data_IF_409930480807
#
_entry.id   IF_409930480807
#
_cell.length_a   1.000
_cell.length_b   1.000
_cell.length_c   1.000
_cell.angle_alpha   90.00
_cell.angle_beta   90.00
_cell.angle_gamma   90.00
#
_symmetry.space_group_name_H-M   'P 1'
#
loop_
_entity.id
_entity.type
_entity.pdbx_description
1 polymer ?
#
# COMPACT_ATOMS: atom_id res chain seq x y z
N UNK A 1 12.65 11.39 0.93
CA UNK A 1 12.71 11.47 2.14
C UNK A 1 11.41 10.51 3.02
N UNK A 2 12.05 10.94 4.50
CA UNK A 2 11.58 9.50 5.47
C UNK A 2 10.35 10.36 6.75
N UNK A 3 9.26 9.65 6.45
CA UNK A 3 8.49 10.26 7.42
C UNK A 3 8.09 9.78 8.41
N UNK A 4 7.98 10.00 10.06
CA UNK A 4 7.90 9.06 10.71
C UNK A 4 6.42 8.49 10.42
N UNK A 5 5.67 7.73 11.00
CA UNK A 5 4.40 7.22 10.60
C UNK A 5 4.03 7.89 12.37
N UNK A 6 2.69 8.31 12.15
CA UNK A 6 1.44 8.29 13.47
C UNK A 6 1.66 7.44 13.84
N UNK A 7 1.13 7.33 15.31
CA UNK A 7 1.10 5.94 16.10
C UNK A 7 -0.55 5.80 15.43
N UNK A 8 -1.16 4.19 14.89
CA UNK A 8 -2.40 3.72 14.25
C UNK A 8 -1.94 4.26 12.98
N UNK A 9 -1.40 5.25 12.18
CA UNK A 9 -1.73 5.81 11.06
C UNK A 9 -2.22 6.81 10.66
N UNK A 10 -1.69 7.52 9.60
CA UNK A 10 -2.48 9.04 9.50
C UNK A 10 -4.24 8.60 8.85
N UNK A 11 -4.76 10.19 9.20
CA UNK A 11 -6.04 10.04 8.82
C UNK A 11 -6.19 11.24 8.06
N UNK A 12 -7.17 11.58 7.37
CA UNK A 12 -7.66 12.94 6.27
C UNK A 12 -7.50 14.01 7.43
N UNK A 13 -8.58 13.68 8.76
CA UNK A 13 -8.46 14.69 9.60
C UNK A 13 -7.33 15.34 10.15
N UNK A 14 -6.26 14.71 9.99
CA UNK A 14 -5.04 15.25 10.54
C UNK A 14 -4.00 16.01 9.63
N UNK A 15 -4.79 16.57 8.67
CA UNK A 15 -4.31 17.56 7.39
C UNK A 15 -5.75 18.19 7.38
N UNK A 16 -6.37 18.41 7.76
CA UNK A 16 -7.73 19.13 7.83
C UNK A 16 -8.91 18.75 6.51
N UNK A 17 -8.61 17.88 6.31
CA UNK A 17 -9.06 17.13 4.49
C UNK A 17 -10.09 16.45 5.47
N UNK A 18 -11.10 16.28 4.41
CA UNK A 18 -12.14 15.54 4.34
C UNK A 18 -12.32 14.36 3.29
N UNK A 19 -12.39 13.02 3.88
CA UNK A 19 -11.78 12.03 2.72
C UNK A 19 -12.36 10.64 3.13
N UNK A 20 -12.58 9.96 2.06
CA UNK A 20 -13.00 8.36 2.70
C UNK A 20 -12.78 7.49 1.47
N UNK A 21 -12.27 5.97 1.56
CA UNK A 21 -11.91 5.03 0.95
C UNK A 21 -10.76 5.41 0.80
N UNK A 22 -9.64 6.06 1.35
CA UNK A 22 -8.32 6.53 0.93
C UNK A 22 -7.47 5.68 1.94
N UNK A 23 -7.47 3.72 1.34
CA UNK A 23 -6.39 3.25 2.28
C UNK A 23 -5.15 3.15 1.60
N UNK A 24 -5.43 3.42 0.35
CA UNK A 24 -4.48 3.55 -0.61
C UNK A 24 -3.40 4.58 -0.64
N UNK A 25 -3.88 5.83 -0.32
CA UNK A 25 -3.64 6.81 -0.02
C UNK A 25 -2.94 6.61 1.43
N UNK A 26 -3.72 6.64 1.99
CA UNK A 26 -3.02 6.26 3.48
C UNK A 26 -1.53 5.48 3.96
N UNK A 27 -1.50 4.06 3.22
CA UNK A 27 -0.74 3.29 3.31
C UNK A 27 0.75 4.05 2.71
N UNK A 28 0.57 4.97 1.75
CA UNK A 28 1.74 5.63 1.23
C UNK A 28 2.03 6.53 2.16
N UNK A 29 1.25 7.51 2.59
CA UNK A 29 1.70 7.98 4.07
C UNK A 29 1.93 7.34 5.22
N UNK A 30 1.18 6.34 5.48
CA UNK A 30 2.35 5.63 6.79
C UNK A 30 3.35 4.89 6.39
N UNK A 31 3.84 4.28 5.42
CA UNK A 31 5.15 4.64 5.26
C UNK A 31 5.85 5.14 5.20
N UNK A 32 5.26 6.34 5.39
CA UNK A 32 6.36 7.46 4.90
C UNK A 32 7.40 7.82 3.99
N UNK A 33 6.54 7.32 2.12
CA UNK A 33 7.16 7.75 1.44
C UNK A 33 6.77 8.73 0.79
N UNK A 34 5.71 9.48 1.17
CA UNK A 34 4.80 10.71 0.44
C UNK A 34 4.23 11.52 1.68
N UNK A 35 4.35 12.44 2.18
CA UNK A 35 3.18 13.24 2.85
C UNK A 35 1.31 12.74 2.35
N UNK A 36 0.29 12.95 3.42
CA UNK A 36 -0.70 12.37 3.14
C UNK A 36 -1.77 13.59 2.07
N UNK A 37 -1.30 14.58 2.32
CA UNK A 37 -1.57 15.81 1.15
C UNK A 37 -1.38 15.44 -0.49
N UNK A 38 0.30 15.31 -0.39
CA UNK A 38 0.92 14.92 -1.48
C UNK A 38 0.70 13.40 -2.24
N UNK A 39 0.30 12.76 -1.61
CA UNK A 39 -0.13 11.48 -2.11
C UNK A 39 -1.96 11.53 -2.52
N UNK A 40 -2.39 12.37 -2.07
CA UNK A 40 -3.81 12.63 -2.09
C UNK A 40 -4.18 13.29 -3.25
N UNK A 41 -3.23 13.99 -4.16
CA UNK A 41 -3.04 14.74 -5.43
C UNK A 41 -2.68 13.96 -6.05
N UNK A 42 -1.11 13.10 -6.10
CA UNK A 42 -0.77 12.19 -7.08
C UNK A 42 -1.68 11.24 -7.22
N UNK A 43 -2.43 10.78 -6.79
CA UNK A 43 -3.61 9.63 -6.87
C UNK A 43 -4.62 10.07 -7.69
N UNK A 44 -5.34 11.55 -7.20
CA UNK A 44 -6.41 11.82 -7.66
C UNK A 44 -5.74 12.58 -9.37
N UNK A 45 -4.56 12.53 -9.50
CA UNK A 45 -4.08 13.35 -11.24
C UNK A 45 -3.87 12.01 -11.71
N UNK A 46 -3.57 10.96 -11.09
CA UNK A 46 -3.51 9.41 -11.93
C UNK A 46 -4.82 8.35 -11.91
N UNK A 47 -6.01 9.48 -11.53
CA UNK A 47 -7.31 8.85 -11.89
C UNK A 47 -8.45 8.69 -10.67
N UNK A 48 -7.87 8.83 -9.48
CA UNK A 48 -8.66 8.10 -8.63
C UNK A 48 -9.86 9.33 -7.99
N UNK A 49 -10.65 9.30 -7.98
CA UNK A 49 -11.89 9.46 -7.80
C UNK A 49 -12.23 10.06 -6.64
N UNK A 50 -12.47 11.49 -6.17
CA UNK A 50 -12.70 11.99 -4.70
C UNK A 50 -13.44 10.77 -3.88
N UNK A 51 -13.69 10.64 -2.82
CA UNK A 51 -14.17 9.75 -2.33
C UNK A 51 -14.39 8.17 -2.53
N UNK A 52 -14.09 7.64 -3.46
CA UNK A 52 -13.22 6.63 -4.21
C UNK A 52 -11.94 5.73 -3.81
N UNK A 53 -12.17 4.52 -3.84
CA UNK A 53 -11.43 3.93 -3.85
C UNK A 53 -10.22 3.71 -5.00
N UNK A 54 -8.62 3.58 -5.02
CA UNK A 54 -7.65 3.99 -5.73
C UNK A 54 -7.88 3.09 -6.68
N UNK A 55 -7.90 3.50 -7.98
CA UNK A 55 -8.09 2.57 -9.33
C UNK A 55 -6.19 1.77 -9.30
N UNK A 56 -6.54 0.46 -9.93
CA UNK A 56 -4.86 -0.13 -9.39
C UNK A 56 -4.18 0.05 -10.25
N UNK A 57 -4.20 0.86 -11.87
CA UNK A 57 -3.31 1.51 -12.47
C UNK A 57 -2.49 3.08 -11.74
N UNK A 58 -3.32 3.77 -11.17
CA UNK A 58 -2.89 4.38 -10.16
C UNK A 58 -1.78 4.53 -9.00
N UNK A 59 -2.50 3.44 -8.13
CA UNK A 59 -2.03 2.82 -6.77
C UNK A 59 -0.21 2.55 -7.49
N UNK A 60 -0.58 1.07 -8.18
CA UNK A 60 1.20 1.16 -8.90
C UNK A 60 1.87 1.97 -8.87
N UNK A 61 1.09 3.04 -10.28
CA UNK A 61 2.46 4.33 -10.57
C UNK A 61 2.60 4.94 -9.55
N UNK A 62 1.85 5.74 -8.99
CA UNK A 62 1.93 6.13 -7.71
C UNK A 62 3.41 5.72 -6.12
N UNK A 63 2.97 4.65 -6.31
CA UNK A 63 3.63 3.96 -5.69
C UNK A 63 5.17 3.66 -6.03
N UNK A 64 5.39 3.50 -7.43
CA UNK A 64 6.67 3.31 -7.93
C UNK A 64 6.91 4.66 -8.25
N UNK A 65 6.44 5.37 -8.38
CA UNK A 65 6.83 6.77 -8.27
C UNK A 65 7.53 7.59 -6.81
N UNK A 66 6.83 7.17 -5.73
CA UNK A 66 7.20 7.38 -4.68
C UNK A 66 8.53 6.40 -3.59
N UNK A 67 9.15 5.24 -5.11
CA UNK A 67 10.55 4.46 -4.50
C UNK A 67 10.26 3.55 -4.52
N UNK A 68 8.73 2.98 -5.03
CA UNK A 68 8.95 1.38 -4.71
C UNK A 68 9.61 0.60 -5.73
N UNK A 69 10.68 -0.28 -4.79
CA UNK A 69 11.81 -0.81 -6.03
C UNK A 69 11.86 -2.44 -5.82
N UNK A 70 10.94 -3.31 -5.47
CA UNK A 70 10.51 -4.21 -5.17
C UNK A 70 9.16 -4.71 -5.37
N UNK A 71 8.36 -4.89 -6.30
CA UNK A 71 7.34 -5.14 -5.98
C UNK A 71 7.04 -6.66 -6.64
N UNK A 72 6.07 -7.30 -6.40
CA UNK A 72 5.56 -8.70 -6.21
C UNK A 72 3.84 -8.82 -6.09
N UNK A 73 3.36 -9.44 -7.08
CA UNK A 73 2.49 -9.41 -7.06
C UNK A 73 2.04 -11.36 -6.72
N UNK A 74 0.81 -11.63 -6.15
CA UNK A 74 0.67 -12.85 -6.00
C UNK A 74 -0.61 -13.48 -5.96
N UNK A 75 -0.89 -15.27 -6.57
CA UNK A 75 -1.73 -15.32 -7.00
C UNK A 75 -2.14 -15.38 -8.09
N UNK A 76 -3.14 -16.13 -8.51
CA UNK A 76 -3.47 -16.24 -10.37
C UNK A 76 -4.04 -15.05 -10.35
N UNK A 77 -5.18 -14.49 -9.57
CA UNK A 77 -5.52 -13.30 -10.15
C UNK A 77 -4.82 -12.16 -10.55
N UNK A 78 -3.64 -11.95 -9.99
CA UNK A 78 -2.37 -10.94 -10.49
C UNK A 78 -1.49 -11.45 -11.71
N UNK A 79 -2.08 -12.77 -12.10
CA UNK A 79 -0.89 -12.82 -13.96
C UNK A 79 -1.38 -12.10 -14.56
N UNK A 80 -2.44 -11.51 -15.01
CA UNK A 80 -2.50 -10.17 -15.87
C UNK A 80 -1.73 -9.28 -15.40
N UNK A 81 -1.67 -8.72 -14.59
CA UNK A 81 -1.25 -7.32 -13.72
C UNK A 81 0.33 -7.62 -14.21
N UNK A 82 1.07 -8.72 -13.56
CA UNK A 82 2.26 -8.84 -13.51
C UNK A 82 2.88 -8.87 -15.10
N UNK A 83 1.60 -9.47 -16.25
CA UNK A 83 2.46 -9.39 -17.81
C UNK A 83 2.01 -7.99 -18.04
N UNK A 84 1.15 -7.37 -17.65
CA UNK A 84 1.03 -5.97 -18.24
C UNK A 84 2.61 -5.16 -17.51
N UNK A 85 2.68 -5.60 -16.22
CA UNK A 85 3.42 -4.30 -15.71
C UNK A 85 4.73 -5.08 -15.35
N UNK A 86 5.18 -6.24 -15.97
CA UNK A 86 6.83 -6.44 -15.96
C UNK A 86 7.09 -7.21 -15.01
N UNK A 87 6.47 -7.07 -13.77
CA UNK A 87 6.13 -7.63 -12.23
C UNK A 87 6.49 -9.07 -11.95
N UNK A 88 7.22 -9.60 -11.22
CA UNK A 88 7.24 -10.73 -10.74
C UNK A 88 6.15 -11.40 -9.78
N UNK A 89 5.77 -12.83 -10.36
CA UNK A 89 4.49 -13.18 -9.96
C UNK A 89 4.59 -14.13 -9.00
N UNK A 90 4.17 -14.35 -8.08
CA UNK A 90 4.11 -15.76 -6.91
C UNK A 90 2.91 -16.13 -7.05
N UNK A 91 2.57 -17.52 -8.03
CA UNK A 91 1.24 -17.72 -8.01
C UNK A 91 0.81 -18.59 -6.71
N UNK A 92 1.74 -18.90 -5.42
CA UNK A 92 1.14 -19.16 -4.32
C UNK A 92 0.57 -18.39 -3.70
N UNK A 93 -0.37 -18.37 -2.74
CA UNK A 93 -0.75 -18.12 -2.01
C UNK A 93 -0.06 -17.29 -0.38
N UNK A 94 0.15 -15.86 -0.05
CA UNK A 94 0.78 -15.50 1.07
C UNK A 94 -0.42 -14.93 2.11
N UNK A 95 -0.35 -15.29 3.46
CA UNK A 95 -1.17 -14.30 3.90
C UNK A 95 -0.86 -12.84 4.42
N UNK A 96 -0.91 -12.27 5.07
CA UNK A 96 -0.53 -11.28 5.66
C UNK A 96 0.00 -11.67 6.86
N UNK A 97 0.03 -12.75 7.65
CA UNK A 97 0.45 -13.20 8.92
C UNK A 97 1.75 -13.65 8.26
N UNK A 98 1.88 -14.31 7.74
CA UNK A 98 3.12 -15.48 6.55
C UNK A 98 4.04 -14.58 6.46
N UNK A 99 3.34 -13.08 5.76
CA UNK A 99 4.28 -11.83 5.16
C UNK A 99 5.22 -11.20 6.36
N UNK A 100 4.13 -11.03 7.43
CA UNK A 100 5.19 -10.47 8.39
C UNK A 100 6.02 -11.03 8.79
N UNK A 101 6.05 -12.45 9.29
CA UNK A 101 6.71 -12.94 9.54
C UNK A 101 7.97 -13.51 8.33
N UNK A 102 7.90 -13.31 7.43
CA UNK A 102 9.58 -13.10 6.63
C UNK A 102 9.68 -12.07 6.32
N UNK A 103 8.72 -11.03 6.52
CA UNK A 103 9.73 -9.58 6.49
C UNK A 103 9.85 -8.37 7.82
N UNK A 104 10.45 -9.06 8.92
CA UNK A 104 10.18 -8.53 9.69
C UNK A 104 11.12 -7.26 10.36
N UNK A 105 11.88 -6.47 9.00
CA UNK A 105 12.54 -5.37 8.86
C UNK A 105 12.26 -5.03 7.62
N UNK A 106 12.26 -3.46 7.35
CA UNK A 106 11.84 -2.61 6.27
C UNK A 106 10.27 -2.61 6.31
N UNK A 107 9.97 -1.54 5.13
CA UNK A 107 8.84 -0.93 5.27
C UNK A 107 8.26 -1.01 3.41
N UNK A 108 7.14 -1.55 3.96
CA UNK A 108 6.00 -1.93 2.68
C UNK A 108 4.65 -1.40 2.88
N UNK A 109 4.22 -1.19 1.68
CA UNK A 109 2.85 -1.46 1.69
C UNK A 109 2.50 -2.78 1.22
N UNK A 110 1.42 -3.25 1.46
CA UNK A 110 0.70 -4.08 1.14
C UNK A 110 -0.19 -4.24 0.69
N UNK A 111 -0.43 -4.87 -0.27
CA UNK A 111 -2.41 -4.72 -0.99
C UNK A 111 -3.17 -5.96 -0.79
N UNK A 112 -4.25 -6.38 0.20
CA UNK A 112 -5.19 -7.49 0.15
C UNK A 112 -6.47 -7.02 -0.33
N UNK A 113 -7.53 -7.82 -0.73
CA UNK A 113 -8.44 -7.42 -1.12
C UNK A 113 -8.93 -6.69 -0.83
N UNK A 114 -9.41 -5.20 -1.92
CA UNK A 114 -10.30 -4.43 -1.26
C UNK A 114 -9.27 -3.18 -0.17
N UNK A 115 -8.18 -3.41 0.03
CA UNK A 115 -7.30 -2.96 1.30
C UNK A 115 -6.37 -2.70 0.79
N UNK A 116 -5.52 -1.31 1.26
CA UNK A 116 -4.06 -1.60 1.14
C UNK A 116 -3.58 -0.83 2.48
N UNK A 117 -2.66 -1.58 3.72
CA UNK A 117 -1.98 -0.92 4.74
C UNK A 117 -0.49 -1.09 4.45
N UNK A 118 -0.18 -0.04 5.73
CA UNK A 118 1.59 -0.01 5.71
C UNK A 118 2.04 -0.68 6.34
N UNK A 119 3.39 -1.71 6.24
CA UNK A 119 3.71 -2.83 7.49
C UNK A 119 5.31 -1.98 7.35
N UNK A 120 5.89 -1.58 8.46
CA UNK A 120 7.01 -1.19 8.94
C UNK A 120 7.86 -1.89 10.06
N UNK A 121 9.00 -2.73 9.69
CA UNK A 121 9.62 -3.38 10.68
C UNK A 121 8.92 -4.49 11.50
N UNK A 122 7.53 -4.84 10.14
CA UNK A 122 7.02 -6.38 10.93
C UNK A 122 5.73 -5.74 11.73
N UNK A 123 5.30 -4.58 11.74
CA UNK A 123 4.35 -4.17 12.37
C UNK A 123 3.23 -3.65 11.19
N UNK A 124 1.75 -4.00 11.40
CA UNK A 124 0.98 -2.99 11.06
C UNK A 124 1.14 -1.58 11.20
N UNK A 125 0.76 -0.81 10.50
CA UNK A 125 0.32 0.51 10.20
C UNK A 125 -0.55 0.79 9.87
N UNK A 126 -1.87 0.98 10.23
CA UNK A 126 -3.23 0.88 9.77
C UNK A 126 -4.56 0.80 10.93
N UNK A 127 -5.45 1.36 10.56
CA UNK A 127 -6.44 1.82 11.40
C UNK A 127 -7.72 0.96 11.31
N UNK A 128 -8.12 -0.38 12.06
CA UNK A 128 -9.45 -1.04 12.00
C UNK A 128 -9.03 -1.96 12.17
N UNK A 129 -9.65 -3.60 11.85
CA UNK A 129 -9.13 -4.78 12.09
C UNK A 129 -8.51 -5.75 11.72
N UNK A 130 -8.06 -6.90 12.78
CA UNK A 130 -6.96 -7.44 12.76
C UNK A 130 -7.08 -8.33 11.02
N UNK A 131 -6.38 -8.43 10.09
CA UNK A 131 -6.42 -9.04 8.78
C UNK A 131 -5.27 -9.78 8.42
N UNK A 132 -4.52 -10.48 9.68
CA UNK A 132 -3.77 -11.50 9.39
C UNK A 132 -4.16 -12.48 8.50
N UNK A 133 -5.12 -13.10 8.31
CA UNK A 133 -5.48 -13.90 7.69
C UNK A 133 -5.84 -13.85 6.27
N UNK A 134 -5.69 -12.36 6.01
CA UNK A 134 -6.19 -12.09 4.13
C UNK A 134 -5.19 -12.22 3.28
N UNK A 135 -5.65 -12.48 2.45
CA UNK A 135 -4.27 -13.31 1.27
C UNK A 135 -4.01 -12.19 0.89
N UNK A 136 -2.39 -11.76 0.52
CA UNK A 136 -2.01 -10.37 -0.43
C UNK A 136 -2.14 -10.91 -1.78
N UNK A 137 -2.47 -9.49 -2.85
CA UNK A 137 -2.15 -9.33 -3.85
C UNK A 137 -1.10 -8.71 -4.71
N UNK A 138 -0.69 -7.81 -3.87
CA UNK A 138 0.62 -7.19 -4.07
C UNK A 138 1.81 -6.83 -2.85
N UNK A 139 2.76 -6.58 -2.79
CA UNK A 139 3.73 -6.05 -1.68
C UNK A 139 4.77 -5.06 -2.67
N UNK A 140 5.00 -3.75 -1.94
CA UNK A 140 5.72 -2.95 -2.53
C UNK A 140 6.55 -2.91 -1.58
N UNK A 141 7.87 -3.02 -2.01
CA UNK A 141 8.79 -2.47 -0.95
C UNK A 141 9.41 -0.90 -1.19
N UNK A 142 10.07 -0.38 0.01
CA UNK A 142 10.13 1.30 0.05
C UNK A 142 11.61 1.08 0.83
N UNK A 143 12.39 2.20 0.39
CA UNK A 143 13.78 2.00 1.45
C UNK A 143 13.55 2.68 2.83
N UNK A 144 14.63 1.92 3.52
CA UNK A 144 14.45 2.67 5.27
C UNK A 144 14.10 1.80 6.12
#
# INVERSE_FOLDING_TARGET
MYIVPKSGGYIPADFGIVEKNDCAVRAIANVGAYPYPVALKLMAQEGRPRGRGTPWNALDKVYKMAGAFDVTYYGERMRRMSQKHSVPLRPQSMTLETFLERHPKGRYVVVITKHALAVVDGAIVDMGKNRAGKRLMASYKFEG
#
